data_IF_564727006038
#
_entry.id   IF_564727006038
#
_cell.length_a   1.000
_cell.length_b   1.000
_cell.length_c   1.000
_cell.angle_alpha   90.00
_cell.angle_beta   90.00
_cell.angle_gamma   90.00
#
_symmetry.space_group_name_H-M   'P 1'
#
loop_
_entity.id
_entity.type
_entity.pdbx_description
1 polymer ?
#
# COMPACT_ATOMS: atom_id res chain seq x y z
N UNK A 1 -10.61 -4.28 12.09
CA UNK A 1 -10.54 -5.08 10.94
C UNK A 1 -8.93 -5.19 10.38
N UNK A 2 -8.22 -6.17 9.27
CA UNK A 2 -6.92 -5.53 9.31
C UNK A 2 -7.56 -5.08 7.70
N UNK A 3 -7.66 -3.86 7.76
CA UNK A 3 -7.76 -3.20 6.32
C UNK A 3 -7.03 -1.46 6.60
N UNK A 4 -6.82 -1.38 5.57
CA UNK A 4 -6.76 0.29 5.28
C UNK A 4 -7.65 1.33 5.69
N UNK A 5 -7.40 2.01 6.64
CA UNK A 5 -8.47 2.83 6.85
C UNK A 5 -8.70 4.11 6.32
N UNK A 6 -7.97 4.47 5.26
CA UNK A 6 -8.09 5.48 4.05
C UNK A 6 -8.72 5.05 3.02
N UNK A 7 -8.48 3.19 2.48
CA UNK A 7 -8.79 3.00 1.23
C UNK A 7 -9.77 1.86 1.75
N UNK A 8 -10.16 1.18 2.92
CA UNK A 8 -10.54 -0.06 2.88
C UNK A 8 -9.79 -1.17 2.36
N UNK A 9 -8.49 -1.17 1.57
CA UNK A 9 -7.75 -2.26 1.50
C UNK A 9 -7.53 -3.74 2.25
N UNK A 10 -8.37 -4.78 2.15
CA UNK A 10 -8.48 -5.59 2.91
C UNK A 10 -7.41 -6.99 2.03
N UNK A 11 -7.78 -8.20 2.68
CA UNK A 11 -6.89 -9.43 2.48
C UNK A 11 -8.28 -9.66 0.82
N UNK A 12 -7.03 -10.29 0.04
CA UNK A 12 -7.87 -10.97 -0.96
C UNK A 12 -7.47 -12.30 -1.31
N UNK A 13 -8.16 -13.09 -1.84
CA UNK A 13 -8.27 -14.36 -1.97
C UNK A 13 -7.93 -14.51 -3.60
N UNK A 14 -6.71 -15.04 -4.57
CA UNK A 14 -6.63 -14.94 -5.65
C UNK A 14 -6.61 -16.43 -6.13
N UNK A 15 -6.77 -16.50 -7.63
CA UNK A 15 -6.56 -17.81 -8.13
C UNK A 15 -4.87 -17.26 -8.80
N UNK A 16 -4.31 -18.53 -8.17
CA UNK A 16 -2.53 -18.41 -8.29
C UNK A 16 -2.27 -19.74 -8.76
N UNK A 17 -1.48 -19.95 -10.17
CA UNK A 17 -0.95 -20.37 -11.14
C UNK A 17 0.12 -20.46 -11.47
N UNK A 18 1.09 -21.59 -11.61
CA UNK A 18 2.72 -21.20 -12.23
C UNK A 18 3.05 -22.44 -12.78
N UNK A 19 3.62 -22.30 -13.94
CA UNK A 19 4.22 -23.10 -15.09
C UNK A 19 5.69 -23.29 -14.63
N UNK A 20 6.39 -24.47 -14.38
CA UNK A 20 7.45 -24.60 -14.28
C UNK A 20 8.43 -24.39 -15.55
N UNK A 21 9.45 -23.91 -15.51
CA UNK A 21 10.53 -23.92 -16.69
C UNK A 21 10.93 -24.91 -17.12
N UNK A 22 10.47 -25.60 -18.62
CA UNK A 22 10.02 -27.04 -19.38
C UNK A 22 8.84 -27.31 -19.52
N UNK A 23 8.19 -26.73 -18.53
CA UNK A 23 6.62 -27.11 -18.26
C UNK A 23 6.36 -26.41 -19.81
N UNK A 24 6.77 -25.36 -20.44
CA UNK A 24 6.26 -25.02 -22.16
C UNK A 24 7.35 -25.21 -23.24
N UNK A 25 7.41 -26.38 -23.53
CA UNK A 25 8.38 -27.05 -24.27
C UNK A 25 8.82 -26.19 -25.15
N UNK A 26 10.24 -26.32 -25.58
CA UNK A 26 11.04 -25.96 -26.70
C UNK A 26 10.83 -27.07 -27.51
N UNK A 27 9.40 -27.87 -27.85
CA UNK A 27 9.65 -28.26 -28.77
C UNK A 27 7.73 -28.88 -29.00
N UNK A 28 6.69 -27.96 -28.76
CA UNK A 28 5.79 -27.68 -29.19
C UNK A 28 4.44 -28.02 -28.82
N UNK A 29 5.18 -28.68 -27.51
CA UNK A 29 2.77 -29.03 -26.79
C UNK A 29 2.91 -28.19 -25.66
N UNK A 30 2.30 -27.46 -25.88
CA UNK A 30 2.10 -26.67 -24.42
C UNK A 30 1.71 -27.79 -23.19
N UNK A 31 1.98 -27.79 -21.90
CA UNK A 31 1.17 -28.68 -21.03
C UNK A 31 0.20 -27.91 -20.48
N UNK A 32 -0.65 -29.31 -20.40
CA UNK A 32 -2.04 -29.12 -19.84
C UNK A 32 -1.80 -27.82 -18.51
N UNK A 33 -2.91 -27.21 -18.43
CA UNK A 33 -2.70 -25.78 -17.62
C UNK A 33 -2.52 -26.26 -16.48
N UNK A 34 -1.88 -25.62 -15.98
CA UNK A 34 -1.07 -25.33 -14.75
C UNK A 34 -2.25 -25.41 -13.40
N UNK A 35 -1.77 -26.98 -12.60
CA UNK A 35 -2.89 -26.32 -11.13
C UNK A 35 -3.24 -24.87 -10.57
N UNK A 36 -4.44 -24.37 -10.29
CA UNK A 36 -5.11 -23.50 -9.86
C UNK A 36 -5.35 -23.27 -8.42
N UNK A 37 -3.84 -22.68 -8.08
CA UNK A 37 -4.32 -22.80 -6.29
C UNK A 37 -4.93 -21.91 -5.74
N UNK A 38 -5.53 -21.36 -4.70
CA UNK A 38 -5.82 -20.43 -3.72
C UNK A 38 -5.00 -19.98 -2.87
N UNK A 39 -4.41 -18.73 -3.39
CA UNK A 39 -3.61 -17.73 -2.48
C UNK A 39 -4.61 -16.43 -1.71
N UNK A 40 -3.79 -16.46 -0.49
CA UNK A 40 -4.06 -15.42 0.25
C UNK A 40 -3.54 -14.30 0.05
N UNK A 41 -3.62 -12.91 -0.35
CA UNK A 41 -2.81 -11.73 -0.42
C UNK A 41 -3.10 -10.97 0.70
N UNK A 42 -2.31 -10.68 1.87
CA UNK A 42 -2.58 -9.62 2.71
C UNK A 42 -1.93 -8.39 2.52
N UNK A 43 -2.67 -7.11 2.61
CA UNK A 43 -2.34 -5.59 2.33
C UNK A 43 -0.50 -5.54 3.27
N UNK A 44 0.24 -5.17 2.65
CA UNK A 44 1.10 -4.71 3.84
C UNK A 44 0.87 -3.21 4.90
N UNK A 45 0.06 -3.45 5.63
CA UNK A 45 -0.28 -2.32 6.74
C UNK A 45 0.70 -1.68 7.56
N UNK A 46 0.71 -0.44 7.64
CA UNK A 46 1.93 0.09 8.60
C UNK A 46 0.80 0.63 9.70
N UNK A 47 1.31 1.38 11.27
CA UNK A 47 0.84 1.88 12.15
C UNK A 47 1.20 3.36 11.84
N UNK A 48 0.12 4.15 11.53
CA UNK A 48 1.22 5.79 11.86
C UNK A 48 -0.12 6.60 12.49
N UNK A 49 0.41 7.44 13.94
CA UNK A 49 -0.77 8.28 14.43
C UNK A 49 -1.83 7.56 14.69
N UNK A 50 -2.06 6.02 15.50
CA UNK A 50 -3.05 5.34 15.69
C UNK A 50 -4.01 4.97 14.58
N UNK A 51 -3.85 5.20 13.51
CA UNK A 51 -4.14 4.42 12.26
C UNK A 51 -3.42 3.52 11.33
N UNK A 52 -4.13 2.60 10.82
CA UNK A 52 -3.73 1.73 9.48
C UNK A 52 -3.80 1.72 8.34
N UNK A 53 -2.45 1.99 7.86
CA UNK A 53 -2.35 2.60 6.57
C UNK A 53 -1.95 1.15 5.43
N UNK A 54 -2.14 1.11 4.45
CA UNK A 54 -1.54 0.48 3.16
C UNK A 54 -0.12 1.43 2.94
N UNK A 55 0.88 1.18 2.33
CA UNK A 55 1.87 1.54 2.04
C UNK A 55 1.98 2.94 1.17
N UNK A 56 1.00 2.77 0.03
CA UNK A 56 0.68 3.63 -0.54
C UNK A 56 -0.44 4.46 -0.16
N UNK A 57 -1.38 4.52 1.02
CA UNK A 57 -2.03 5.77 1.32
C UNK A 57 -0.67 6.32 3.06
N UNK A 58 0.24 5.08 3.53
CA UNK A 58 0.89 5.51 4.38
C UNK A 58 1.71 6.95 3.91
N UNK A 59 2.17 6.95 2.59
CA UNK A 59 2.55 8.13 2.07
C UNK A 59 2.26 9.13 1.65
N UNK A 60 0.48 9.30 1.09
CA UNK A 60 0.06 10.41 1.20
C UNK A 60 -0.23 10.97 2.74
N UNK A 61 -0.62 10.12 3.97
CA UNK A 61 -1.17 10.59 4.94
C UNK A 61 0.66 11.52 5.43
N UNK A 62 1.54 10.94 5.30
CA UNK A 62 2.64 11.17 5.96
C UNK A 62 2.88 12.95 4.88
N UNK A 63 3.40 13.10 3.61
CA UNK A 63 2.86 14.08 3.22
C UNK A 63 1.97 15.04 3.75
N UNK A 64 0.71 14.86 4.02
CA UNK A 64 -0.29 16.03 4.39
C UNK A 64 0.21 16.28 5.77
N UNK A 65 0.60 15.58 6.32
CA UNK A 65 1.13 15.77 8.02
C UNK A 65 2.81 16.67 7.45
N UNK A 66 3.17 17.00 7.12
CA UNK A 66 4.72 17.43 6.95
C UNK A 66 3.83 18.75 6.15
N UNK A 67 3.08 19.07 5.43
CA UNK A 67 2.40 20.12 4.88
C UNK A 67 1.95 21.35 6.05
N UNK A 68 0.80 20.54 6.72
CA UNK A 68 0.51 20.90 7.84
C UNK A 68 1.65 21.61 8.99
N UNK A 69 2.38 20.82 9.75
CA UNK A 69 3.49 21.51 10.34
C UNK A 69 4.24 22.42 9.73
N UNK A 70 4.20 22.47 8.37
CA UNK A 70 5.07 23.83 7.09
C UNK A 70 4.37 25.02 7.92
N UNK A 71 2.69 24.78 7.54
CA UNK A 71 2.02 26.22 7.38
C UNK A 71 2.21 26.23 9.15
N UNK A 72 2.11 24.96 9.65
CA UNK A 72 1.77 26.31 11.44
C UNK A 72 2.48 26.69 11.43
N UNK A 73 3.81 27.07 11.38
CA UNK A 73 5.58 27.50 11.36
C UNK A 73 5.28 28.57 11.07
N UNK A 74 4.65 28.81 9.43
CA UNK A 74 4.42 30.05 9.19
C UNK A 74 3.86 31.17 9.99
N UNK A 75 2.87 30.42 9.99
CA UNK A 75 1.69 31.20 10.75
C UNK A 75 1.67 31.73 12.45
N UNK A 76 2.72 30.88 12.88
CA UNK A 76 3.40 31.35 14.14
C UNK A 76 4.58 32.37 14.39
N UNK A 77 5.05 32.97 12.79
CA UNK A 77 6.23 33.80 12.46
C UNK A 77 5.29 34.92 12.38
N UNK A 78 4.33 35.12 11.52
CA UNK A 78 3.66 36.46 10.96
C UNK A 78 3.24 36.82 12.42
N UNK A 79 2.63 36.06 13.14
CA UNK A 79 2.40 36.88 14.54
C UNK A 79 2.88 37.07 15.55
N UNK A 80 4.36 36.91 15.92
CA UNK A 80 5.16 37.63 16.30
C UNK A 80 6.07 38.66 15.49
N UNK A 81 5.94 39.01 14.53
CA UNK A 81 6.48 39.97 13.41
C UNK A 81 5.56 41.07 13.89
N UNK A 82 4.05 41.28 14.03
CA UNK A 82 3.41 41.96 14.19
C UNK A 82 3.43 42.52 15.84
N UNK A 83 3.63 42.19 16.89
CA UNK A 83 3.65 42.00 18.15
C UNK A 83 4.77 42.71 18.87
N UNK A 84 5.98 43.66 17.99
CA UNK A 84 6.93 44.10 17.84
C UNK A 84 7.23 45.76 17.12
#
# INVERSE_FOLDING_TARGET
>A
MLACSRCGKGKNIVNYSRHKKGSSGAGGTWALRAPIHKRVQKPNLHIFKGGKYCTKCLRIVKKAVQVQKVAKVESEQTTQAASA
#
